data_IF_096312633352
#
_entry.id   IF_096312633352
#
_cell.length_a   1.000
_cell.length_b   1.000
_cell.length_c   1.000
_cell.angle_alpha   90.00
_cell.angle_beta   90.00
_cell.angle_gamma   90.00
#
_symmetry.space_group_name_H-M   'P 1'
#
loop_
_entity.id
_entity.type
_entity.pdbx_description
1 polymer ?
#
# COMPACT_ATOMS: atom_id res chain seq x y z
N UNK A 1 6.71 -0.90 14.20
CA UNK A 1 5.98 0.09 13.42
C UNK A 1 5.21 -0.19 12.02
N UNK A 2 4.00 0.81 11.89
CA UNK A 2 3.16 0.00 10.65
C UNK A 2 3.44 1.88 10.01
N UNK A 3 3.55 1.68 8.73
CA UNK A 3 3.26 3.11 7.70
C UNK A 3 1.90 2.56 7.24
N UNK A 4 0.88 3.55 7.02
CA UNK A 4 0.07 3.45 5.81
C UNK A 4 0.54 3.77 4.58
N UNK A 5 0.76 3.47 3.34
CA UNK A 5 0.69 3.87 2.32
C UNK A 5 -1.07 4.03 1.21
N UNK A 6 -0.91 5.04 1.14
CA UNK A 6 -1.72 5.18 -0.18
C UNK A 6 -1.33 4.44 -1.15
N UNK A 7 -1.71 4.46 -2.19
CA UNK A 7 -1.01 4.50 -3.97
C UNK A 7 -1.47 5.44 -4.68
N UNK A 8 -0.25 5.57 -4.88
CA UNK A 8 0.48 7.65 -5.51
C UNK A 8 0.42 8.86 -5.16
N UNK A 9 1.03 8.94 -3.86
CA UNK A 9 1.04 10.60 -3.36
C UNK A 9 3.05 10.25 -3.23
N UNK A 10 3.11 11.28 -3.99
CA UNK A 10 4.56 11.23 -4.67
C UNK A 10 5.55 11.13 -2.98
N UNK A 11 5.10 11.94 -1.66
CA UNK A 11 5.72 11.70 -0.79
C UNK A 11 5.62 10.53 0.19
N UNK A 12 4.74 9.45 -0.23
CA UNK A 12 4.82 7.88 0.25
C UNK A 12 6.35 7.42 0.82
N UNK A 13 7.19 7.16 -0.37
CA UNK A 13 8.86 6.89 0.03
C UNK A 13 9.32 7.41 1.15
N UNK A 14 9.25 8.70 1.01
CA UNK A 14 9.68 9.41 2.06
C UNK A 14 9.32 9.28 3.50
N UNK A 15 8.08 8.87 3.86
CA UNK A 15 7.44 8.27 4.55
C UNK A 15 7.96 6.86 4.92
N UNK A 16 8.24 6.25 3.89
CA UNK A 16 8.70 4.66 4.10
C UNK A 16 9.69 5.07 4.88
N UNK A 17 10.70 5.93 4.45
CA UNK A 17 12.49 6.10 4.65
C UNK A 17 12.64 6.32 6.33
N UNK A 18 11.33 7.23 6.44
CA UNK A 18 11.27 8.08 7.85
C UNK A 18 10.95 6.81 9.09
N UNK A 19 9.65 6.19 8.82
CA UNK A 19 9.61 5.02 9.27
C UNK A 19 10.67 3.63 9.67
N UNK A 20 11.28 2.99 8.50
CA UNK A 20 12.26 2.74 8.18
C UNK A 20 13.28 2.85 9.49
N UNK A 21 13.91 4.12 9.42
CA UNK A 21 14.69 4.70 10.22
C UNK A 21 14.12 4.85 11.76
N UNK A 22 13.12 5.25 11.76
CA UNK A 22 12.32 5.11 13.24
C UNK A 22 12.36 3.50 13.59
N UNK A 23 11.60 2.55 13.05
CA UNK A 23 11.60 1.51 13.10
C UNK A 23 13.42 0.75 13.79
N UNK A 24 14.11 0.99 12.85
CA UNK A 24 15.80 0.88 13.23
C UNK A 24 15.62 0.72 14.68
N UNK A 25 15.21 2.42 15.05
CA UNK A 25 15.83 3.37 16.41
C UNK A 25 15.25 2.93 17.39
N UNK A 26 13.93 2.06 17.06
CA UNK A 26 12.71 1.61 18.16
C UNK A 26 13.15 -0.12 18.62
N UNK A 27 13.96 -0.10 17.59
CA UNK A 27 14.00 -1.90 17.67
C UNK A 27 13.03 -2.94 17.15
N UNK A 28 12.41 -2.21 16.50
CA UNK A 28 11.15 -2.39 15.89
C UNK A 28 10.83 -3.14 14.35
N UNK A 29 10.29 -4.25 14.25
CA UNK A 29 9.85 -4.44 12.72
C UNK A 29 9.08 -3.62 12.08
N UNK A 30 9.34 -3.15 10.55
CA UNK A 30 8.39 -2.28 9.83
C UNK A 30 7.04 -3.06 9.04
N UNK A 31 5.99 -2.31 9.22
CA UNK A 31 4.94 -3.16 8.32
C UNK A 31 4.18 -1.97 7.24
N UNK A 32 4.60 -2.10 6.02
CA UNK A 32 3.82 -1.69 4.95
C UNK A 32 2.61 -1.32 4.59
N UNK A 33 1.42 -1.00 4.87
CA UNK A 33 0.05 -1.20 4.79
C UNK A 33 -0.05 -0.51 3.25
N UNK A 34 -0.50 -0.89 2.06
CA UNK A 34 -0.76 -0.47 0.94
C UNK A 34 -2.55 -0.85 0.82
N UNK A 35 -3.32 0.31 -0.04
CA UNK A 35 -4.50 -0.05 -0.59
C UNK A 35 -4.77 -0.41 -2.16
N UNK A 36 -5.56 -1.19 -1.86
CA UNK A 36 -5.96 -1.97 -3.17
C UNK A 36 -6.72 -0.93 -4.11
N UNK A 37 -7.95 -0.02 -3.26
CA UNK A 37 -9.23 0.44 -3.62
C UNK A 37 -9.15 0.97 -4.63
N UNK A 38 -8.32 1.94 -5.10
CA UNK A 38 -8.10 2.92 -6.61
C UNK A 38 -8.26 1.83 -7.94
N UNK A 39 -7.62 0.54 -7.88
CA UNK A 39 -7.55 -0.45 -8.54
C UNK A 39 -8.89 -1.16 -9.15
N UNK A 40 -9.57 -1.10 -7.61
CA UNK A 40 -10.53 -1.87 -7.97
C UNK A 40 -11.66 -1.12 -8.26
N UNK A 41 -11.37 0.18 -8.23
CA UNK A 41 -12.23 1.69 -9.42
C UNK A 41 -12.25 1.29 -10.47
N UNK A 42 -10.45 1.80 -10.82
CA UNK A 42 -9.93 1.49 -12.08
C UNK A 42 -10.68 0.34 -13.05
N UNK A 43 -10.61 -1.02 -12.70
CA UNK A 43 -10.99 -2.33 -12.91
C UNK A 43 -12.71 -2.58 -13.33
N UNK A 44 -13.32 -1.87 -12.28
CA UNK A 44 -14.82 -1.56 -12.37
C UNK A 44 -15.01 -1.05 -13.66
N UNK A 45 -14.11 0.09 -13.84
CA UNK A 45 -14.85 1.20 -15.05
C UNK A 45 -14.39 1.03 -15.93
N UNK A 46 -12.97 0.29 -16.46
CA UNK A 46 -12.62 -0.48 -17.85
C UNK A 46 -14.09 -2.01 -17.86
N UNK A 47 -13.89 -2.44 -16.92
CA UNK A 47 -15.09 -3.14 -16.86
C UNK A 47 -16.52 -2.79 -17.80
N UNK A 48 -16.81 -1.37 -17.57
CA UNK A 48 -17.94 -0.46 -18.27
C UNK A 48 -17.50 -0.10 -19.41
N UNK A 49 -16.50 -0.05 -19.75
CA UNK A 49 -16.19 0.70 -21.12
C UNK A 49 -15.73 -0.80 -21.73
N UNK A 50 -15.33 -1.91 -21.59
CA UNK A 50 -14.97 -3.44 -22.68
C UNK A 50 -16.12 -4.21 -23.03
N UNK A 51 -17.19 -3.96 -22.29
CA UNK A 51 -18.06 -4.54 -22.63
C UNK A 51 -18.65 -5.65 -24.32
N UNK A 52 -17.55 -4.81 -24.73
CA UNK A 52 -17.52 -5.12 -25.99
C UNK A 52 -16.50 -6.46 -26.15
N UNK A 53 -15.54 -7.33 -25.31
CA UNK A 53 -14.58 -7.74 -25.02
C UNK A 53 -14.91 -9.67 -24.69
N UNK A 54 -16.12 -9.13 -23.68
CA UNK A 54 -16.25 -10.47 -22.78
C UNK A 54 -15.78 -10.40 -21.60
N UNK A 55 -16.88 -10.86 -20.86
CA UNK A 55 -16.48 -10.52 -19.11
C UNK A 55 -15.43 -10.81 -18.92
N UNK A 56 -14.90 -11.68 -19.23
CA UNK A 56 -13.48 -12.90 -18.98
C UNK A 56 -12.24 -12.32 -19.50
N UNK A 57 -12.22 -11.89 -20.52
CA UNK A 57 -11.04 -10.63 -21.27
C UNK A 57 -10.95 -9.58 -20.07
N UNK A 58 -11.98 -8.84 -20.19
CA UNK A 58 -11.99 -7.66 -19.03
C UNK A 58 -11.87 -8.13 -17.44
N UNK A 59 -12.30 -9.34 -16.90
CA UNK A 59 -11.61 -9.34 -15.31
C UNK A 59 -10.01 -9.93 -15.61
N UNK A 60 -9.37 -10.66 -16.73
CA UNK A 60 -7.84 -11.09 -16.72
C UNK A 60 -7.22 -9.68 -16.76
N UNK A 61 -7.59 -8.70 -17.73
CA UNK A 61 -6.99 -7.27 -17.93
C UNK A 61 -7.30 -6.74 -16.33
N UNK A 62 -8.26 -6.36 -16.12
CA UNK A 62 -7.97 -6.20 -14.21
C UNK A 62 -6.98 -6.81 -13.51
N UNK A 63 -6.93 -7.86 -13.76
CA UNK A 63 -6.07 -8.62 -12.75
C UNK A 63 -4.71 -8.45 -13.29
N UNK A 64 -4.68 -8.13 -14.37
CA UNK A 64 -3.00 -8.02 -14.65
C UNK A 64 -2.69 -6.54 -14.84
N UNK A 65 -3.19 -5.62 -14.91
CA UNK A 65 -3.13 -4.10 -14.58
C UNK A 65 -3.07 -4.17 -13.14
N UNK A 66 -4.06 -4.74 -12.19
CA UNK A 66 -3.67 -4.88 -10.30
C UNK A 66 -2.50 -5.56 -10.13
N UNK A 67 -2.04 -6.38 -10.86
CA UNK A 67 -0.92 -7.45 -10.40
C UNK A 67 0.56 -6.26 -11.00
N UNK A 68 0.49 -5.93 -11.71
CA UNK A 68 1.85 -4.77 -12.88
C UNK A 68 2.23 -3.82 -11.45
N UNK A 69 0.69 -2.90 -11.00
CA UNK A 69 1.15 -1.95 -9.87
C UNK A 69 1.11 -2.33 -8.71
N UNK A 70 0.90 -3.58 -7.95
CA UNK A 70 1.20 -3.68 -6.79
C UNK A 70 2.95 -4.36 -7.05
N UNK A 71 3.24 -4.81 -8.37
CA UNK A 71 4.65 -5.33 -8.18
C UNK A 71 5.74 -3.57 -8.47
N UNK A 72 4.80 -2.98 -9.38
CA UNK A 72 6.16 -1.66 -9.37
C UNK A 72 5.94 -0.85 -8.22
N UNK A 73 4.40 -0.73 -7.31
CA UNK A 73 5.09 -0.06 -5.50
C UNK A 73 5.12 -0.91 -4.96
N UNK A 74 5.17 -2.48 -5.02
CA UNK A 74 6.63 -3.36 -4.19
C UNK A 74 7.99 -3.14 -4.25
N UNK A 75 8.22 -2.93 -5.57
CA UNK A 75 9.79 -2.64 -5.85
C UNK A 75 10.35 -1.48 -5.44
N UNK A 76 9.53 -0.37 -5.68
CA UNK A 76 9.94 1.06 -5.17
C UNK A 76 9.70 0.86 -3.65
N UNK A 77 9.12 0.61 -3.00
CA UNK A 77 8.82 0.34 -1.56
C UNK A 77 10.89 -0.56 -1.04
N UNK A 78 10.94 -1.64 -2.02
CA UNK A 78 12.03 -2.38 -1.61
C UNK A 78 13.21 -1.35 -1.86
N UNK A 79 13.05 -0.85 -2.75
CA UNK A 79 14.50 0.03 -3.11
C UNK A 79 14.67 1.00 -2.05
N UNK A 80 13.72 1.72 -1.98
CA UNK A 80 13.89 2.41 -0.28
C UNK A 80 13.77 1.62 0.88
N UNK A 81 13.41 0.64 1.55
CA UNK A 81 13.50 0.32 2.83
C UNK A 81 14.87 -0.40 2.59
N UNK A 82 15.25 -0.99 1.61
CA UNK A 82 16.81 -1.74 1.50
C UNK A 82 18.04 -0.80 1.64
N UNK A 83 17.52 0.39 1.81
CA UNK A 83 18.41 1.72 2.45
C UNK A 83 18.89 1.60 3.82
N UNK A 84 17.92 1.00 4.53
CA UNK A 84 17.86 1.26 5.79
C UNK A 84 18.19 -0.62 6.17
N UNK A 85 18.77 -0.70 7.43
CA UNK A 85 18.61 -2.47 8.21
C UNK A 85 17.78 -2.44 8.98
N UNK A 86 15.94 -2.69 8.41
CA UNK A 86 15.11 -2.88 9.18
C UNK A 86 14.52 -4.14 8.39
N UNK A 87 13.87 -4.95 9.30
CA UNK A 87 12.91 -6.25 8.94
C UNK A 87 11.60 -5.52 8.48
N UNK A 88 10.87 -5.91 7.39
CA UNK A 88 9.98 -5.55 7.20
C UNK A 88 9.04 -6.31 6.36
N UNK A 89 7.51 -5.93 5.95
CA UNK A 89 6.56 -6.66 5.13
C UNK A 89 5.98 -5.21 4.64
N UNK A 90 5.13 -5.87 3.74
CA UNK A 90 3.82 -5.55 2.71
C UNK A 90 2.89 -5.95 2.76
N UNK A 91 1.84 -5.34 3.75
CA UNK A 91 0.40 -5.77 3.52
C UNK A 91 -0.52 -5.33 3.01
N UNK A 92 -1.50 -5.75 1.75
CA UNK A 92 -2.30 -5.61 1.10
C UNK A 92 -3.64 -5.05 1.87
N UNK A 93 -4.15 -3.80 1.36
CA UNK A 93 -5.80 -3.43 2.43
C UNK A 93 -6.27 -3.32 1.12
N UNK A 94 -7.54 -4.27 1.42
CA UNK A 94 -9.07 -3.88 0.58
C UNK A 94 -9.50 -2.64 1.43
N UNK A 95 -9.52 -1.49 0.36
CA UNK A 95 -9.87 -0.38 0.97
C UNK A 95 -8.70 0.59 2.20
N UNK A 96 -9.30 1.18 2.57
CA UNK A 96 -8.54 2.59 2.90
C UNK A 96 -7.37 2.16 3.95
N UNK A 97 -6.41 2.00 3.51
CA UNK A 97 -4.78 1.80 4.23
C UNK A 97 -4.84 2.18 5.50
N UNK A 98 -5.32 3.56 6.17
CA UNK A 98 -5.42 3.90 7.49
C UNK A 98 -6.44 2.88 8.07
N UNK A 99 -7.41 2.63 7.38
CA UNK A 99 -8.58 1.87 8.41
C UNK A 99 -7.99 0.28 8.85
N UNK A 100 -7.25 -0.13 7.83
CA UNK A 100 -6.47 -1.43 7.66
C UNK A 100 -5.35 -1.15 8.61
N UNK A 101 -4.25 -0.18 8.63
CA UNK A 101 -3.24 0.11 9.73
C UNK A 101 -4.05 0.31 11.17
N UNK A 102 -5.09 1.00 11.41
CA UNK A 102 -5.66 0.62 12.68
C UNK A 102 -6.23 -0.40 13.21
N UNK A 103 -6.72 -1.61 12.35
CA UNK A 103 -7.38 -2.61 12.55
C UNK A 103 -6.28 -3.71 13.42
N UNK A 104 -4.84 -2.98 12.14
CA UNK A 104 -3.80 -3.97 12.56
C UNK A 104 -3.36 -3.57 14.31
N UNK A 105 -3.26 -2.39 14.06
CA UNK A 105 -2.78 -1.79 15.67
C UNK A 105 -3.71 -2.08 16.69
N UNK A 106 -5.33 -2.68 16.48
CA UNK A 106 -5.95 -2.76 17.81
C UNK A 106 -5.53 -4.31 18.09
N UNK A 107 -4.88 -4.85 17.26
CA UNK A 107 -4.69 -6.48 17.09
C UNK A 107 -2.89 -6.55 17.68
N UNK A 108 -2.41 -5.54 17.63
CA UNK A 108 -0.66 -5.74 18.54
C UNK A 108 -0.68 -3.89 18.67
N UNK A 109 -0.72 -4.28 20.22
CA UNK A 109 -1.00 -2.65 21.04
C UNK A 109 0.35 -2.34 21.86
N UNK A 110 1.40 -2.99 21.08
CA UNK A 110 2.69 -2.43 20.89
C UNK A 110 3.04 -1.81 19.75
N UNK A 111 2.56 -2.05 18.63
CA UNK A 111 2.62 -1.17 17.22
C UNK A 111 2.45 0.69 17.48
N UNK A 112 3.34 1.16 16.49
CA UNK A 112 3.27 2.30 16.62
C UNK A 112 2.69 2.73 15.31
N UNK A 113 2.09 3.36 15.03
CA UNK A 113 1.60 3.67 13.20
C UNK A 113 1.51 5.35 12.86
N UNK A 114 2.39 5.44 12.15
CA UNK A 114 2.55 6.91 11.16
C UNK A 114 1.66 6.55 10.29
N UNK A 115 0.72 7.41 9.90
CA UNK A 115 -0.19 8.03 8.43
C UNK A 115 0.11 9.88 8.41
N UNK A 116 0.20 9.68 7.20
CA UNK A 116 0.27 11.20 6.61
C UNK A 116 -1.07 11.28 6.27
N UNK A 117 -1.48 12.70 7.20
CA UNK A 117 -3.01 13.56 7.46
C UNK A 117 -3.25 13.39 6.02
N UNK A 118 -4.41 12.78 5.43
CA UNK A 118 -5.13 14.00 4.14
C UNK A 118 -5.44 15.27 3.89
N UNK A 119 -4.33 15.45 3.32
CA UNK A 119 -4.09 17.29 2.43
C UNK A 119 -6.08 17.15 2.76
N UNK A 120 -6.60 18.06 3.81
CA UNK A 120 -7.91 18.87 2.98
C UNK A 120 -7.71 19.12 1.98
N UNK A 121 -9.25 19.00 1.42
CA UNK A 121 -9.99 19.12 0.39
C UNK A 121 -10.15 20.31 0.11
#
# INVERSE_FOLDING_TARGET
MIVGLRAGDPGELADVLLAAELAVRTGSRLVVVAERDRWARFARWTSGMYCAFGMDGVAQASHTAERAVQDDLYERVTGVVSLVPVEWTMVWASGSAARAAVRYARRNPTVLVMFRPTAGR
#
